data_IF_292958578462
#
_entry.id   IF_292958578462
#
_cell.length_a   1.000
_cell.length_b   1.000
_cell.length_c   1.000
_cell.angle_alpha   90.00
_cell.angle_beta   90.00
_cell.angle_gamma   90.00
#
_symmetry.space_group_name_H-M   'P 1'
#
loop_
_entity.id
_entity.type
_entity.pdbx_description
1 polymer ?
#
# COMPACT_ATOMS: atom_id res chain seq x y z
N UNK A 1 -30.48 -8.49 47.15
CA UNK A 1 -29.54 -7.46 46.76
C UNK A 1 -27.75 -7.52 46.61
N UNK A 2 -27.92 -8.13 45.17
CA UNK A 2 -26.53 -8.53 44.97
C UNK A 2 -25.60 -7.48 44.36
N UNK A 3 -24.92 -7.03 45.48
CA UNK A 3 -24.02 -5.86 45.07
C UNK A 3 -22.95 -5.95 44.04
N UNK A 4 -22.78 -5.26 42.96
CA UNK A 4 -21.91 -5.73 41.50
C UNK A 4 -20.87 -4.82 42.05
N UNK A 5 -19.35 -5.75 41.92
CA UNK A 5 -18.22 -5.71 42.36
C UNK A 5 -17.86 -5.15 41.12
N UNK A 6 -17.38 -4.08 40.60
CA UNK A 6 -16.32 -3.86 39.50
C UNK A 6 -14.94 -4.06 39.30
N UNK A 7 -15.05 -5.01 38.52
CA UNK A 7 -13.96 -5.52 38.80
C UNK A 7 -13.04 -4.74 37.37
N UNK A 8 -11.72 -4.66 38.00
CA UNK A 8 -10.90 -3.86 37.44
C UNK A 8 -10.40 -4.35 35.77
N UNK A 9 -11.24 -3.72 34.64
CA UNK A 9 -11.11 -4.15 33.26
C UNK A 9 -9.10 -4.18 33.04
N UNK A 10 -8.12 -4.68 32.93
CA UNK A 10 -7.08 -4.41 32.58
C UNK A 10 -6.73 -4.33 30.97
N UNK A 11 -6.53 -2.74 30.85
CA UNK A 11 -5.91 -2.34 29.80
C UNK A 11 -5.67 -3.14 28.80
N UNK A 12 -6.31 -3.95 27.57
CA UNK A 12 -5.71 -4.84 26.81
C UNK A 12 -4.84 -3.96 26.04
N UNK A 13 -4.27 -2.50 25.72
CA UNK A 13 -3.91 -1.73 25.25
C UNK A 13 -2.24 -1.60 25.63
N UNK A 14 -1.29 -2.56 26.85
CA UNK A 14 -0.05 -2.56 27.45
C UNK A 14 0.17 -3.77 26.94
N UNK A 15 0.40 -4.19 25.92
CA UNK A 15 1.82 -5.29 25.32
C UNK A 15 1.93 -4.95 23.33
N UNK A 16 2.67 -3.75 23.34
CA UNK A 16 3.85 -3.28 22.22
C UNK A 16 5.21 -2.65 23.08
N UNK A 17 6.02 -3.75 22.88
CA UNK A 17 7.20 -3.46 22.73
C UNK A 17 7.36 -2.72 21.73
N UNK A 18 8.49 -1.60 21.39
CA UNK A 18 8.78 -1.14 20.73
C UNK A 18 10.08 -1.94 19.72
N UNK A 19 9.87 -3.05 18.79
CA UNK A 19 10.75 -3.74 18.29
C UNK A 19 11.80 -2.78 17.39
N UNK A 20 12.74 -2.87 17.77
CA UNK A 20 14.33 -1.86 17.33
C UNK A 20 14.22 -2.83 16.06
N UNK A 21 14.33 -1.87 15.20
CA UNK A 21 14.82 -1.97 13.20
C UNK A 21 15.73 -2.93 13.20
N UNK A 22 15.06 -4.59 12.71
CA UNK A 22 16.54 -5.18 12.14
C UNK A 22 16.71 -4.90 10.96
N UNK A 23 17.83 -4.76 10.61
CA UNK A 23 18.24 -4.59 9.25
C UNK A 23 18.16 -5.35 8.38
N UNK A 24 17.78 -5.35 6.96
CA UNK A 24 17.85 -6.44 6.10
C UNK A 24 19.11 -6.41 5.59
N UNK A 25 20.02 -7.20 5.47
CA UNK A 25 21.85 -7.44 4.98
C UNK A 25 21.08 -7.89 3.50
N UNK A 26 21.19 -7.30 2.44
CA UNK A 26 21.46 -7.77 0.78
C UNK A 26 22.82 -8.94 0.75
N UNK A 27 21.93 -10.06 -0.33
CA UNK A 27 22.59 -10.83 -0.53
C UNK A 27 23.83 -10.30 -1.55
N UNK A 28 25.00 -11.36 -1.39
CA UNK A 28 25.82 -11.23 -2.60
C UNK A 28 25.02 -11.65 -3.90
N UNK A 29 24.99 -10.53 -4.49
CA UNK A 29 24.79 -10.73 -6.11
C UNK A 29 26.18 -10.66 -6.65
N UNK A 30 26.79 -11.62 -7.44
CA UNK A 30 27.45 -11.56 -8.41
C UNK A 30 27.45 -11.06 -9.26
N UNK A 31 27.33 -9.94 -10.01
CA UNK A 31 26.87 -9.46 -11.25
C UNK A 31 27.85 -8.38 -11.69
N UNK A 32 29.15 -8.80 -12.58
CA UNK A 32 29.67 -7.73 -13.16
C UNK A 32 28.90 -7.27 -14.07
N UNK A 33 28.54 -5.65 -13.74
CA UNK A 33 28.40 -4.55 -14.42
C UNK A 33 28.47 -3.54 -14.26
N UNK A 34 29.69 -2.61 -15.05
CA UNK A 34 30.78 -1.80 -15.30
C UNK A 34 29.66 -0.44 -15.31
N UNK A 35 29.14 -0.01 -13.95
CA UNK A 35 28.36 1.07 -13.56
C UNK A 35 29.18 1.93 -12.69
N UNK A 36 30.41 2.22 -13.89
CA UNK A 36 31.28 4.14 -13.46
C UNK A 36 30.10 4.95 -13.47
N UNK A 37 29.11 5.28 -13.56
CA UNK A 37 28.46 6.38 -14.06
C UNK A 37 27.38 7.28 -13.41
N UNK A 38 27.63 6.77 -12.19
CA UNK A 38 27.51 7.29 -10.54
C UNK A 38 28.11 7.63 -9.69
N UNK A 39 29.17 8.14 -10.08
CA UNK A 39 30.71 8.27 -9.26
C UNK A 39 31.33 9.54 -9.59
N UNK A 40 30.41 10.73 -9.94
CA UNK A 40 31.28 12.37 -10.09
C UNK A 40 29.98 13.54 -9.98
N UNK A 41 29.17 13.76 -9.25
CA UNK A 41 28.04 14.60 -8.77
C UNK A 41 28.43 15.21 -7.68
N UNK A 42 29.04 14.52 -6.64
CA UNK A 42 29.19 15.27 -4.93
C UNK A 42 30.80 14.90 -4.79
N UNK A 43 31.63 14.94 -5.53
CA UNK A 43 33.22 14.90 -5.08
C UNK A 43 34.50 15.69 -5.49
N UNK A 44 33.99 16.48 -5.87
CA UNK A 44 35.24 17.55 -6.52
C UNK A 44 35.35 18.89 -5.11
N UNK A 45 36.01 18.27 -4.00
CA UNK A 45 36.45 19.20 -3.33
C UNK A 45 37.47 19.97 -4.05
N UNK A 46 37.98 21.55 -3.85
CA UNK A 46 38.57 21.97 -4.74
C UNK A 46 40.18 21.58 -4.15
N UNK A 47 41.02 21.11 -5.27
CA UNK A 47 42.33 20.78 -4.53
C UNK A 47 43.21 21.86 -3.85
N UNK A 48 43.37 21.89 -2.56
CA UNK A 48 44.30 22.34 -1.65
C UNK A 48 45.71 22.72 -2.51
N UNK A 49 45.35 24.20 -2.05
CA UNK A 49 47.05 25.01 -2.81
C UNK A 49 47.91 24.76 -2.33
N UNK A 50 49.42 23.88 -2.57
CA UNK A 50 50.45 23.44 -1.89
C UNK A 50 51.18 25.08 -1.48
N UNK A 51 51.64 25.21 -0.03
CA UNK A 51 52.43 26.38 0.22
C UNK A 51 53.54 26.81 0.07
N UNK A 52 54.01 27.46 -1.36
CA UNK A 52 55.46 28.26 -1.32
C UNK A 52 55.46 29.58 -0.88
N UNK A 53 56.28 29.59 0.59
CA UNK A 53 56.83 30.77 1.22
C UNK A 53 57.30 31.90 0.31
N UNK A 54 56.82 32.91 -0.32
CA UNK A 54 57.46 34.06 -0.47
C UNK A 54 55.84 35.46 0.30
N UNK A 55 56.86 35.62 1.12
CA UNK A 55 56.63 37.57 1.30
C UNK A 55 55.60 38.32 0.55
N UNK A 56 54.65 38.81 1.15
CA UNK A 56 54.13 40.33 1.59
C UNK A 56 52.50 40.62 2.17
N UNK A 57 52.48 41.34 2.57
CA UNK A 57 51.77 42.72 3.02
C UNK A 57 49.85 41.61 3.26
N UNK A 58 49.48 42.44 4.47
CA UNK A 58 47.77 41.90 4.60
C UNK A 58 46.69 42.92 3.90
N UNK A 59 46.52 42.42 2.08
CA UNK A 59 45.39 42.95 1.62
C UNK A 59 44.00 42.02 2.61
N UNK A 60 42.90 43.24 2.75
CA UNK A 60 41.57 43.04 3.04
C UNK A 60 41.36 42.29 2.15
N UNK A 61 41.29 41.05 1.66
CA UNK A 61 40.54 39.97 0.72
C UNK A 61 39.56 39.41 1.98
N UNK A 62 37.99 40.31 1.42
CA UNK A 62 37.17 40.04 2.26
C UNK A 62 36.36 38.41 1.40
N UNK A 63 36.82 37.61 2.24
CA UNK A 63 36.48 36.24 2.80
C UNK A 63 35.27 36.30 2.29
N UNK A 64 34.46 36.20 0.68
CA UNK A 64 33.01 36.68 0.14
C UNK A 64 32.61 34.55 0.78
N UNK A 65 32.50 34.52 1.93
CA UNK A 65 31.85 33.12 1.84
C UNK A 65 30.98 33.22 0.77
N UNK A 66 31.04 31.91 0.09
CA UNK A 66 30.44 31.23 -0.56
C UNK A 66 28.81 31.14 -0.14
N UNK A 67 27.64 32.10 -0.89
CA UNK A 67 26.65 32.25 -0.02
C UNK A 67 26.05 30.71 0.03
N UNK A 68 25.57 30.04 1.19
CA UNK A 68 24.72 28.89 0.87
C UNK A 68 23.24 29.32 0.63
N UNK A 69 22.59 29.81 0.00
CA UNK A 69 21.85 30.66 -0.44
C UNK A 69 21.07 30.15 -1.44
N UNK A 70 22.31 29.75 -3.07
CA UNK A 70 21.62 28.88 -4.09
C UNK A 70 21.67 27.27 -3.51
N UNK A 71 22.49 26.46 -2.84
CA UNK A 71 22.62 25.54 -2.49
C UNK A 71 21.50 25.11 -1.25
N UNK A 72 20.83 25.86 -0.30
CA UNK A 72 19.68 25.66 0.02
C UNK A 72 18.38 25.48 -0.65
N UNK A 73 18.33 26.65 -1.79
CA UNK A 73 17.37 26.80 -3.17
C UNK A 73 17.19 25.52 -3.52
N UNK A 74 18.56 25.23 -4.25
CA UNK A 74 18.40 23.74 -4.52
C UNK A 74 17.67 22.58 -3.68
N UNK A 75 18.46 22.53 -2.84
CA UNK A 75 17.62 21.66 -2.14
C UNK A 75 16.56 21.83 -1.57
N UNK A 76 16.03 22.79 -1.82
CA UNK A 76 14.43 23.02 -1.49
C UNK A 76 13.36 22.89 -2.36
N UNK A 77 14.25 22.97 -3.95
CA UNK A 77 13.11 22.83 -5.18
C UNK A 77 13.28 21.11 -5.72
N UNK A 78 14.50 20.49 -4.78
CA UNK A 78 14.05 19.29 -4.97
C UNK A 78 13.63 18.38 -3.94
N UNK A 79 13.67 18.82 -3.08
CA UNK A 79 12.66 18.43 -2.12
C UNK A 79 11.36 18.61 -2.26
N UNK A 80 10.91 19.77 -2.76
CA UNK A 80 9.32 20.07 -3.11
C UNK A 80 9.10 19.35 -4.16
N UNK A 81 9.43 19.30 -4.94
CA UNK A 81 9.55 18.53 -6.59
C UNK A 81 9.19 16.93 -6.15
N UNK A 82 9.98 16.41 -4.92
CA UNK A 82 9.43 14.66 -4.60
C UNK A 82 8.73 15.05 -3.72
N UNK A 83 8.35 15.96 -2.60
CA UNK A 83 7.10 15.44 -1.95
C UNK A 83 6.00 15.94 -3.11
N UNK A 84 5.95 16.99 -3.61
CA UNK A 84 4.55 17.34 -5.00
C UNK A 84 4.40 16.03 -5.62
N UNK A 85 5.52 15.13 -6.35
CA UNK A 85 5.12 13.71 -6.83
C UNK A 85 4.42 13.00 -5.93
N UNK A 86 4.91 12.95 -4.59
CA UNK A 86 4.43 11.95 -4.02
C UNK A 86 2.85 12.24 -3.20
N UNK A 87 2.54 13.44 -3.04
CA UNK A 87 1.47 14.31 -2.44
C UNK A 87 0.49 13.62 -3.91
N UNK A 88 0.97 13.68 -5.08
CA UNK A 88 0.46 13.69 -6.08
C UNK A 88 -0.68 12.03 -6.22
N UNK A 89 0.41 11.63 -6.23
CA UNK A 89 0.63 10.05 -6.29
C UNK A 89 -0.28 9.67 -5.37
N UNK A 90 -0.46 9.67 -3.88
CA UNK A 90 -0.58 9.11 -3.21
C UNK A 90 -2.35 9.84 -2.98
N UNK A 91 -2.24 10.38 -2.92
CA UNK A 91 -3.88 11.46 -3.24
C UNK A 91 -4.61 11.23 -4.44
N UNK A 92 -3.93 10.46 -5.81
CA UNK A 92 -4.74 9.89 -6.87
C UNK A 92 -5.03 8.51 -6.14
N UNK A 93 -4.55 7.91 -5.52
CA UNK A 93 -4.50 6.45 -5.15
C UNK A 93 -5.57 6.27 -4.29
N UNK A 94 -5.36 7.02 -2.92
CA UNK A 94 -6.58 7.52 -1.65
C UNK A 94 -7.90 7.21 -2.39
N UNK A 95 -7.98 8.57 -3.55
CA UNK A 95 -9.63 8.50 -3.81
C UNK A 95 -10.04 7.66 -4.88
N UNK A 96 -9.22 6.43 -5.56
CA UNK A 96 -9.61 5.70 -5.98
C UNK A 96 -9.92 4.30 -5.74
N UNK A 97 -9.27 4.39 -4.14
CA UNK A 97 -9.46 3.53 -3.27
C UNK A 97 -10.84 3.49 -2.70
N UNK A 98 -11.28 5.58 -1.99
CA UNK A 98 -12.61 5.35 -1.55
C UNK A 98 -13.14 4.86 -2.74
N UNK A 99 -13.21 5.53 -3.70
CA UNK A 99 -14.66 5.21 -4.55
C UNK A 99 -14.93 4.06 -4.88
N UNK A 100 -13.82 2.73 -4.64
CA UNK A 100 -13.73 1.65 -5.25
C UNK A 100 -14.46 0.47 -3.73
N UNK A 101 -14.00 0.90 -2.48
CA UNK A 101 -14.16 0.41 -1.55
C UNK A 101 -15.47 0.03 -0.92
N UNK A 102 -16.57 1.17 -1.00
CA UNK A 102 -17.78 0.58 -0.88
C UNK A 102 -18.78 -0.09 -1.83
N UNK A 103 -18.33 -0.27 -2.93
CA UNK A 103 -18.74 -0.94 -4.02
C UNK A 103 -18.37 -2.54 -3.68
N UNK A 104 -17.09 -2.50 -3.69
CA UNK A 104 -15.88 -3.80 -3.35
C UNK A 104 -16.85 -4.29 -1.84
N UNK A 105 -16.70 -3.71 -1.18
CA UNK A 105 -17.65 -4.21 0.10
C UNK A 105 -19.03 -4.84 -0.07
N UNK A 106 -19.88 -4.21 -1.00
CA UNK A 106 -21.36 -4.52 -0.90
C UNK A 106 -20.83 -6.19 -1.92
N UNK A 107 -20.51 -5.94 -3.09
CA UNK A 107 -20.13 -7.75 -3.71
C UNK A 107 -19.56 -8.20 -2.76
N UNK A 108 -18.81 -8.25 -2.06
CA UNK A 108 -17.84 -8.57 -1.41
C UNK A 108 -18.88 -9.82 -0.12
N UNK A 109 -19.57 -8.88 0.49
CA UNK A 109 -21.09 -9.46 2.08
C UNK A 109 -22.00 -10.24 0.41
N UNK A 110 -22.07 -9.69 -0.51
CA UNK A 110 -23.60 -10.64 -1.42
C UNK A 110 -22.30 -11.83 -1.43
N UNK A 111 -20.99 -11.91 -2.59
CA UNK A 111 -20.72 -13.48 -3.15
C UNK A 111 -20.25 -14.68 -1.60
N UNK A 112 -19.75 -13.40 -0.10
CA UNK A 112 -19.73 -14.16 0.94
C UNK A 112 -20.82 -15.07 1.57
N UNK A 113 -22.02 -14.18 1.63
CA UNK A 113 -23.60 -14.64 2.01
C UNK A 113 -23.88 -16.08 1.55
N UNK A 114 -23.55 -15.92 -0.17
CA UNK A 114 -23.83 -16.95 -0.83
C UNK A 114 -23.04 -18.28 -0.50
N UNK A 115 -21.74 -17.90 -0.64
CA UNK A 115 -20.54 -19.08 -0.26
C UNK A 115 -21.03 -19.59 1.19
N UNK A 116 -21.69 -18.88 2.45
CA UNK A 116 -21.49 -19.10 3.50
C UNK A 116 -22.84 -20.05 3.67
N UNK A 117 -23.88 -19.39 2.85
CA UNK A 117 -24.98 -20.84 3.00
C UNK A 117 -24.90 -21.68 2.29
N UNK A 118 -23.89 -21.48 1.38
CA UNK A 118 -24.16 -23.26 0.63
C UNK A 118 -22.96 -23.86 1.67
N UNK A 119 -22.08 -23.73 1.96
CA UNK A 119 -21.25 -24.03 2.91
C UNK A 119 -22.26 -24.61 4.49
N UNK A 120 -22.65 -23.60 4.73
CA UNK A 120 -23.41 -24.31 5.96
C UNK A 120 -24.37 -25.20 5.50
N UNK A 121 -25.32 -25.24 4.30
CA UNK A 121 -26.23 -26.52 3.29
C UNK A 121 -25.68 -27.51 3.78
N UNK A 122 -24.77 -27.34 2.85
CA UNK A 122 -23.60 -28.51 2.77
C UNK A 122 -23.43 -29.46 4.14
N UNK A 123 -23.03 -28.55 4.67
CA UNK A 123 -22.41 -29.21 6.74
C UNK A 123 -23.87 -29.33 6.96
N UNK A 124 -24.51 -29.05 7.02
CA UNK A 124 -26.19 -29.40 7.45
C UNK A 124 -26.68 -30.49 6.77
N UNK A 125 -26.26 -31.01 5.60
CA UNK A 125 -26.21 -32.06 5.40
C UNK A 125 -25.86 -33.49 5.28
N UNK A 126 -24.25 -33.07 5.25
CA UNK A 126 -23.31 -33.81 5.97
C UNK A 126 -23.92 -34.23 7.38
N UNK A 127 -24.59 -33.44 8.40
CA UNK A 127 -24.78 -33.74 9.73
C UNK A 127 -26.32 -34.98 9.55
N UNK A 128 -27.27 -34.82 8.41
CA UNK A 128 -27.89 -35.44 8.58
C UNK A 128 -28.42 -37.10 7.55
N UNK A 129 -27.53 -36.82 6.52
CA UNK A 129 -27.22 -37.46 5.60
C UNK A 129 -26.33 -38.84 5.52
N UNK A 130 -25.18 -38.39 6.32
CA UNK A 130 -23.80 -38.61 6.63
C UNK A 130 -22.98 -38.03 5.19
N UNK A 131 -22.14 -39.12 4.77
CA UNK A 131 -20.48 -38.31 3.60
C UNK A 131 -21.33 -38.76 2.30
N UNK A 132 -22.11 -39.84 2.14
CA UNK A 132 -22.65 -40.52 0.90
C UNK A 132 -24.07 -39.64 0.26
N UNK A 133 -24.86 -38.33 1.31
CA UNK A 133 -25.78 -37.88 0.96
C UNK A 133 -25.44 -37.93 -0.68
N UNK A 134 -26.60 -37.81 -1.68
CA UNK A 134 -26.82 -37.01 -3.22
C UNK A 134 -27.00 -35.63 -3.04
N UNK A 135 -27.40 -35.11 -1.74
CA UNK A 135 -28.09 -33.70 -1.92
C UNK A 135 -26.49 -33.01 -1.15
N UNK A 136 -25.81 -33.90 -0.48
CA UNK A 136 -24.50 -33.59 -0.13
C UNK A 136 -23.41 -33.25 -1.68
N UNK A 137 -22.88 -34.09 -2.10
CA UNK A 137 -22.25 -34.42 -2.97
C UNK A 137 -22.83 -33.18 -4.29
N UNK A 138 -24.37 -33.21 -4.27
CA UNK A 138 -24.60 -31.98 -5.09
C UNK A 138 -24.42 -30.26 -4.62
N UNK A 139 -24.88 -30.41 -3.15
CA UNK A 139 -23.99 -29.14 -2.38
C UNK A 139 -23.16 -28.30 -2.72
N UNK A 140 -22.26 -29.60 -2.63
CA UNK A 140 -20.23 -29.38 -2.69
C UNK A 140 -19.81 -28.88 -4.00
N UNK A 141 -20.32 -29.52 -5.30
CA UNK A 141 -20.32 -28.97 -6.57
C UNK A 141 -20.81 -27.43 -6.92
N UNK A 142 -22.09 -27.14 -6.40
CA UNK A 142 -23.14 -25.85 -6.17
C UNK A 142 -21.47 -24.76 -5.55
N UNK A 143 -21.25 -25.10 -4.47
CA UNK A 143 -20.02 -24.69 -3.10
C UNK A 143 -18.91 -24.51 -4.71
N UNK A 144 -18.18 -25.54 -4.79
CA UNK A 144 -16.98 -25.35 -5.92
C UNK A 144 -17.24 -24.34 -7.13
N UNK A 145 -18.57 -24.43 -7.75
CA UNK A 145 -18.95 -23.43 -8.83
C UNK A 145 -19.02 -22.16 -8.71
N UNK A 146 -19.83 -21.71 -7.47
CA UNK A 146 -19.79 -20.50 -6.92
C UNK A 146 -18.29 -20.04 -6.58
N UNK A 147 -17.72 -20.79 -5.42
CA UNK A 147 -16.35 -20.44 -5.71
C UNK A 147 -15.44 -19.70 -6.82
N UNK A 148 -15.29 -20.60 -7.69
CA UNK A 148 -14.80 -20.51 -9.19
C UNK A 148 -15.39 -18.81 -9.45
N UNK A 149 -16.59 -18.82 -9.56
CA UNK A 149 -17.32 -17.43 -10.19
C UNK A 149 -17.47 -16.35 -9.34
N UNK A 150 -17.70 -16.48 -7.75
CA UNK A 150 -17.28 -15.45 -6.77
C UNK A 150 -16.46 -14.99 -6.64
N UNK A 151 -15.15 -15.57 -6.94
CA UNK A 151 -14.13 -15.21 -6.35
C UNK A 151 -13.52 -14.02 -6.90
N UNK A 152 -12.65 -13.43 -6.34
CA UNK A 152 -11.93 -11.82 -6.88
C UNK A 152 -11.81 -11.59 -7.88
N UNK A 153 -10.83 -13.01 -8.76
CA UNK A 153 -10.69 -12.86 -10.00
C UNK A 153 -11.88 -12.98 -10.82
N UNK A 154 -12.73 -13.03 -10.58
CA UNK A 154 -14.23 -13.78 -11.76
C UNK A 154 -14.74 -12.83 -11.55
N UNK A 155 -15.05 -12.17 -10.40
CA UNK A 155 -16.22 -10.67 -9.88
C UNK A 155 -15.40 -9.84 -10.14
N UNK A 156 -14.04 -9.18 -10.66
CA UNK A 156 -13.18 -8.07 -10.55
C UNK A 156 -12.46 -8.13 -12.11
N UNK A 157 -13.24 -9.28 -12.89
CA UNK A 157 -13.35 -9.68 -14.50
C UNK A 157 -13.41 -8.94 -15.39
N UNK A 158 -12.73 -8.67 -16.35
CA UNK A 158 -13.14 -7.98 -17.74
C UNK A 158 -14.69 -8.00 -18.14
N UNK A 159 -14.94 -8.97 -17.95
CA UNK A 159 -16.52 -9.47 -18.31
C UNK A 159 -17.65 -8.42 -17.70
N UNK A 160 -16.83 -7.45 -16.19
CA UNK A 160 -18.35 -7.02 -15.80
C UNK A 160 -16.77 -5.30 -15.74
N UNK A 161 -15.89 -5.44 -15.77
CA UNK A 161 -15.20 -4.36 -15.55
C UNK A 161 -14.08 -3.92 -17.21
N UNK A 162 -14.13 -2.41 -17.06
CA UNK A 162 -12.77 -2.14 -18.03
C UNK A 162 -11.18 -2.38 -17.84
N UNK A 163 -10.64 -1.96 -18.81
CA UNK A 163 -9.14 -1.25 -18.57
C UNK A 163 -9.01 -0.67 -17.39
N UNK A 164 -9.64 0.11 -16.94
CA UNK A 164 -9.08 1.92 -16.17
C UNK A 164 -9.88 1.09 -15.01
N UNK A 165 -10.44 0.11 -14.13
CA UNK A 165 -11.55 0.23 -13.21
C UNK A 165 -12.91 0.44 -13.46
N UNK A 166 -13.76 0.76 -14.22
CA UNK A 166 -14.77 1.61 -14.48
C UNK A 166 -15.76 -0.55 -14.65
N UNK A 167 -16.69 -0.42 -13.90
CA UNK A 167 -17.93 -0.88 -14.60
C UNK A 167 -18.01 -0.81 -15.91
N UNK A 168 -18.50 -2.14 -16.23
CA UNK A 168 -19.36 -1.94 -17.70
C UNK A 168 -20.95 -1.29 -17.81
N UNK A 169 -21.50 -1.46 -16.49
CA UNK A 169 -23.14 -0.79 -16.39
C UNK A 169 -23.66 0.09 -16.65
N UNK A 170 -24.48 0.59 -17.26
CA UNK A 170 -25.42 1.74 -17.59
C UNK A 170 -26.67 1.80 -16.02
N UNK A 171 -25.85 2.91 -14.96
CA UNK A 171 -26.93 2.93 -13.94
C UNK A 171 -27.98 3.63 -14.50
N UNK A 172 -29.35 2.80 -14.45
CA UNK A 172 -30.18 4.26 -14.68
C UNK A 172 -31.12 5.00 -13.80
N UNK A 173 -30.96 5.75 -13.98
CA UNK A 173 -31.40 6.63 -13.03
C UNK A 173 -32.91 6.80 -12.89
N UNK A 174 -33.79 5.97 -12.22
CA UNK A 174 -35.03 6.30 -11.95
C UNK A 174 -35.69 7.27 -11.39
N UNK A 175 -35.81 7.67 -12.47
CA UNK A 175 -36.44 9.08 -12.10
C UNK A 175 -38.23 9.13 -11.55
N UNK A 176 -37.22 9.75 -9.67
CA UNK A 176 -38.38 9.99 -8.87
C UNK A 176 -39.60 10.51 -9.87
N UNK A 177 -40.26 10.04 -9.68
CA UNK A 177 -42.09 10.83 -9.82
C UNK A 177 -42.43 11.13 -9.29
N UNK A 178 -42.29 12.45 -8.66
CA UNK A 178 -43.25 13.01 -7.76
C UNK A 178 -44.62 13.23 -7.81
#
# INVERSE_FOLDING_TARGET
MLLRQPASDPDIFTSMSPTTSRSPSPHSISQSNSNNDLDDIWGSSPSSPTPHPSSSSPSHQQQHHPSDIPRLQQEHATAGYRDGIAAAKAGSAQAGFDEGFGLGAVIGARAGRVLGVLEGLSAAAAAITGDEGDERERLRGLLEEAGRELGVVSVFGREYWDGEGVWRFQVGEEEEED
#
